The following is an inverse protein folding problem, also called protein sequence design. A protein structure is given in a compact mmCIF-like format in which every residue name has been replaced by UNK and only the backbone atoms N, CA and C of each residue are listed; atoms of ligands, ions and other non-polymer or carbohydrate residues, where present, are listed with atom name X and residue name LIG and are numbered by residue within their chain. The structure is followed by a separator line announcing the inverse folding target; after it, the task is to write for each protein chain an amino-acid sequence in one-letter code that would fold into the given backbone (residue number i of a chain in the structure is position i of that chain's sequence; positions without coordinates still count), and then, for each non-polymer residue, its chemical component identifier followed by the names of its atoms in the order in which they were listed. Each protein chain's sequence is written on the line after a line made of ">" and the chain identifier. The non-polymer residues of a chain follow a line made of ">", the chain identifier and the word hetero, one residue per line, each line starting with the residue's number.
data_IF_548067901483
#
_entry.id   IF_548067901483
#
_cell.length_a   1.000
_cell.length_b   1.000
_cell.length_c   1.000
_cell.angle_alpha   90.00
_cell.angle_beta   90.00
_cell.angle_gamma   90.00
#
_symmetry.space_group_name_H-M   'P 1'
#
loop_
_entity.id
_entity.type
_entity.pdbx_description
1 polymer ?
#
# COMPACT_ATOMS: atom_id res chain seq x y z
N UNK A 1 -13.13 19.30 -0.32
CA UNK A 1 -14.68 18.24 -0.49
C UNK A 1 -14.63 17.43 -1.88
N UNK A 2 -13.94 16.15 -1.98
CA UNK A 2 -14.03 15.86 -3.07
C UNK A 2 -15.47 15.74 -3.46
N UNK A 3 -15.83 15.37 -4.53
CA UNK A 3 -17.15 15.41 -5.46
C UNK A 3 -16.98 14.40 -6.69
N UNK A 4 -16.06 14.78 -7.56
CA UNK A 4 -15.45 14.17 -8.91
C UNK A 4 -14.38 13.21 -8.94
N UNK A 5 -14.85 12.22 -9.50
CA UNK A 5 -13.51 11.52 -9.37
C UNK A 5 -13.23 11.27 -10.64
N UNK A 6 -11.91 11.34 -11.34
CA UNK A 6 -11.42 10.90 -12.67
C UNK A 6 -9.97 9.48 -12.96
N UNK A 7 -10.87 8.47 -13.47
CA UNK A 7 -9.57 7.36 -12.88
C UNK A 7 -8.70 7.32 -14.71
N UNK A 8 -7.85 7.55 -14.91
CA UNK A 8 -6.90 7.52 -16.26
C UNK A 8 -6.53 5.97 -16.63
N UNK A 9 -7.33 5.34 -17.82
CA UNK A 9 -6.85 4.43 -18.52
C UNK A 9 -6.64 4.63 -19.40
N UNK A 10 -5.93 3.48 -19.84
CA UNK A 10 -4.88 3.46 -20.99
C UNK A 10 -5.07 1.91 -21.46
N UNK A 11 -4.75 1.79 -22.92
CA UNK A 11 -4.74 0.05 -22.98
C UNK A 11 -3.82 -0.58 -22.70
N UNK A 12 -3.97 -1.71 -21.86
CA UNK A 12 -3.21 -2.49 -20.58
C UNK A 12 -3.96 -2.34 -19.61
N UNK A 13 -4.74 -1.25 -19.21
CA UNK A 13 -5.02 -0.91 -17.93
C UNK A 13 -5.57 -1.81 -16.89
N UNK A 14 -4.56 -1.54 -15.87
CA UNK A 14 -5.66 -2.87 -14.77
C UNK A 14 -6.89 -3.13 -14.46
N UNK A 15 -7.54 -3.99 -14.86
CA UNK A 15 -8.61 -4.67 -14.20
C UNK A 15 -8.65 -4.80 -12.81
N UNK A 16 -7.59 -5.23 -12.15
CA UNK A 16 -8.09 -5.11 -10.82
C UNK A 16 -7.56 -3.53 -9.89
N UNK A 17 -7.12 -2.96 -10.41
CA UNK A 17 -6.79 -1.27 -10.17
C UNK A 17 -8.23 -0.24 -10.34
N UNK A 18 -8.71 -1.00 -11.87
CA UNK A 18 -10.20 -0.11 -12.03
C UNK A 18 -10.73 -0.57 -10.48
N UNK A 19 -11.10 -1.85 -11.21
CA UNK A 19 -12.23 -2.10 -10.33
C UNK A 19 -12.35 -1.51 -8.46
N UNK A 20 -11.27 -1.75 -8.08
CA UNK A 20 -10.95 -0.73 -6.67
C UNK A 20 -11.44 0.15 -6.86
N UNK A 21 -10.99 1.17 -7.73
CA UNK A 21 -11.40 2.10 -7.92
C UNK A 21 -12.88 2.19 -8.03
N UNK A 22 -13.67 1.78 -9.08
CA UNK A 22 -14.99 1.74 -9.29
C UNK A 22 -15.77 1.21 -7.90
N UNK A 23 -15.27 0.52 -7.20
CA UNK A 23 -15.90 0.23 -5.99
C UNK A 23 -16.19 0.98 -5.07
N UNK A 24 -15.00 1.94 -4.49
CA UNK A 24 -14.73 2.55 -3.66
C UNK A 24 -15.88 3.97 -3.88
N UNK A 25 -15.55 4.48 -5.25
CA UNK A 25 -16.08 5.89 -5.38
C UNK A 25 -17.03 6.16 -6.36
N UNK A 26 -17.28 4.80 -7.61
CA UNK A 26 -18.38 4.45 -8.44
C UNK A 26 -19.18 3.77 -8.20
N UNK A 27 -19.53 3.09 -6.98
CA UNK A 27 -20.85 2.38 -6.59
C UNK A 27 -21.47 3.72 -5.87
N UNK A 28 -23.12 3.51 -6.16
CA UNK A 28 -23.95 4.22 -5.54
C UNK A 28 -24.21 3.96 -3.66
N UNK A 29 -23.75 4.59 -3.27
CA UNK A 29 -24.32 4.10 -2.02
C UNK A 29 -25.13 4.70 -0.49
N UNK A 30 -25.76 5.74 -1.63
CA UNK A 30 -26.77 6.85 -1.29
C UNK A 30 -27.83 6.22 -0.17
N UNK A 31 -28.57 4.93 -0.42
CA UNK A 31 -29.27 4.26 0.08
C UNK A 31 -28.61 4.19 1.75
N UNK A 32 -27.19 3.98 1.71
CA UNK A 32 -26.84 3.47 3.18
C UNK A 32 -26.31 4.82 3.51
N UNK A 33 -26.51 5.88 3.25
CA UNK A 33 -26.25 7.67 3.75
C UNK A 33 -24.93 7.50 3.67
N UNK A 34 -24.36 7.41 2.43
CA UNK A 34 -23.15 7.33 2.00
C UNK A 34 -22.59 8.25 1.09
N UNK A 35 -21.24 8.75 0.90
CA UNK A 35 -21.14 9.93 0.17
C UNK A 35 -21.30 9.74 -1.72
N UNK A 36 -21.62 10.14 -2.60
CA UNK A 36 -21.88 9.65 -4.04
C UNK A 36 -20.49 10.56 -4.60
N UNK A 37 -20.04 9.83 -5.93
CA UNK A 37 -18.60 11.02 -6.66
C UNK A 37 -19.64 10.89 -7.79
N UNK A 38 -19.29 11.86 -8.62
CA UNK A 38 -19.58 11.45 -10.17
C UNK A 38 -17.89 11.25 -10.87
N UNK A 39 -18.15 9.84 -10.48
CA UNK A 39 -17.32 9.25 -11.27
C UNK A 39 -16.73 8.74 -12.81
N UNK A 40 -15.77 8.54 -13.41
CA UNK A 40 -15.36 8.79 -14.38
C UNK A 40 -14.09 8.07 -14.52
N UNK A 41 -14.38 7.30 -15.93
CA UNK A 41 -13.25 6.53 -16.58
C UNK A 41 -12.52 7.54 -17.33
N UNK A 42 -11.70 7.92 -17.89
CA UNK A 42 -11.15 8.70 -18.92
C UNK A 42 -9.84 8.30 -19.71
N UNK A 43 -9.60 8.84 -20.73
CA UNK A 43 -8.71 8.71 -21.75
C UNK A 43 -7.82 9.73 -22.31
N UNK A 44 -6.73 9.62 -22.77
CA UNK A 44 -5.84 10.13 -23.73
C UNK A 44 -6.69 9.97 -25.16
N UNK A 45 -7.57 9.27 -25.99
CA UNK A 45 -8.55 9.07 -26.62
C UNK A 45 -9.45 8.12 -26.28
N UNK A 46 -10.90 8.40 -26.34
CA UNK A 46 -11.61 7.78 -26.03
C UNK A 46 -11.91 6.76 -26.88
N UNK A 47 -12.81 5.76 -26.33
CA UNK A 47 -12.77 4.79 -27.63
C UNK A 47 -12.85 3.22 -26.60
N UNK A 48 -12.52 2.33 -27.58
CA UNK A 48 -12.28 1.30 -26.79
C UNK A 48 -10.77 0.60 -26.19
N UNK A 49 -10.89 0.64 -25.61
CA UNK A 49 -9.56 -0.01 -24.61
C UNK A 49 -9.93 -1.31 -24.25
N UNK A 50 -9.00 -2.14 -24.04
CA UNK A 50 -8.39 -3.14 -23.60
C UNK A 50 -7.52 -3.55 -22.23
N UNK A 51 -7.92 -4.28 -21.25
CA UNK A 51 -7.66 -4.32 -19.95
C UNK A 51 -6.01 -5.43 -19.82
N UNK A 52 -5.50 -5.65 -18.90
CA UNK A 52 -4.31 -6.08 -19.02
C UNK A 52 -4.86 -7.69 -19.09
N UNK A 53 -6.18 -7.80 -18.61
CA UNK A 53 -6.39 -9.20 -19.05
C UNK A 53 -7.10 -9.12 -20.55
N UNK A 54 -7.29 -8.31 -21.29
CA UNK A 54 -8.13 -8.45 -22.47
C UNK A 54 -9.34 -8.15 -22.49
N UNK A 55 -9.95 -8.34 -21.53
CA UNK A 55 -11.48 -7.60 -21.55
C UNK A 55 -11.82 -6.28 -21.71
N UNK A 56 -12.80 -6.12 -23.22
CA UNK A 56 -12.39 -4.84 -23.75
C UNK A 56 -13.59 -3.79 -22.94
N UNK A 57 -13.22 -2.11 -22.64
CA UNK A 57 -13.81 -1.18 -22.22
C UNK A 57 -14.19 -0.35 -23.33
N UNK A 58 -15.43 0.45 -22.77
CA UNK A 58 -15.67 1.35 -23.85
C UNK A 58 -15.17 2.79 -22.85
N UNK A 59 -14.54 4.04 -23.14
CA UNK A 59 -14.08 4.82 -23.01
C UNK A 59 -14.62 6.20 -23.01
N UNK A 60 -15.67 7.22 -22.38
CA UNK A 60 -16.30 7.62 -23.52
C UNK A 60 -15.85 9.63 -22.78
N UNK A 61 -15.20 9.50 -22.06
CA UNK A 61 -14.39 10.81 -21.06
C UNK A 61 -13.14 10.77 -21.94
N UNK A 62 -12.55 12.01 -21.91
CA UNK A 62 -11.27 12.50 -22.19
C UNK A 62 -10.79 12.96 -21.19
N UNK A 63 -9.50 13.52 -21.59
CA UNK A 63 -8.66 13.95 -20.65
C UNK A 63 -8.89 16.24 -20.47
N UNK A 64 -9.87 16.10 -20.63
CA UNK A 64 -10.44 17.09 -20.11
C UNK A 64 -11.68 16.68 -18.45
N UNK A 65 -11.98 15.89 -18.89
CA UNK A 65 -12.82 15.12 -17.54
C UNK A 65 -11.49 14.95 -16.33
N UNK A 66 -10.18 14.57 -16.84
CA UNK A 66 -9.27 14.24 -16.03
C UNK A 66 -9.17 15.22 -14.76
N UNK A 67 -8.75 16.15 -16.01
CA UNK A 67 -7.92 17.75 -15.49
C UNK A 67 -9.48 18.23 -14.36
N UNK A 68 -10.17 18.08 -14.45
CA UNK A 68 -10.96 19.04 -14.19
C UNK A 68 -11.50 18.34 -12.51
N UNK A 69 -11.04 16.86 -12.30
CA UNK A 69 -11.44 15.89 -11.24
C UNK A 69 -10.87 16.70 -9.95
N UNK A 70 -12.00 16.54 -8.99
CA UNK A 70 -11.06 16.90 -7.46
C UNK A 70 -10.10 16.01 -7.11
N UNK A 71 -10.75 14.74 -7.84
CA UNK A 71 -9.84 13.32 -7.66
C UNK A 71 -9.18 12.45 -8.60
N UNK A 72 -7.76 12.70 -9.08
CA UNK A 72 -7.46 11.92 -10.45
C UNK A 72 -6.63 11.36 -9.95
N UNK A 73 -6.68 9.43 -10.59
CA UNK A 73 -6.29 8.57 -10.18
C UNK A 73 -5.34 7.70 -11.16
N UNK A 74 -4.30 7.50 -11.11
CA UNK A 74 -3.76 6.44 -12.14
C UNK A 74 -3.71 5.47 -11.32
N UNK A 75 -4.02 4.12 -11.64
CA UNK A 75 -3.72 2.83 -11.60
C UNK A 75 -2.18 2.26 -11.87
N UNK A 76 -2.17 1.46 -12.53
CA UNK A 76 -0.68 0.65 -13.05
C UNK A 76 -0.41 1.11 -14.29
N UNK A 77 0.87 1.34 -14.61
CA UNK A 77 1.06 1.67 -15.41
C UNK A 77 1.95 1.00 -16.08
N UNK A 78 1.99 0.01 -17.34
CA UNK A 78 2.78 -1.05 -17.65
C UNK A 78 4.02 -0.54 -18.57
N UNK A 79 4.06 0.66 -19.16
CA UNK A 79 5.27 0.95 -19.99
C UNK A 79 6.16 1.89 -18.91
N UNK A 80 6.48 1.24 -17.71
CA UNK A 80 7.49 2.56 -16.80
C UNK A 80 8.30 2.67 -17.58
N UNK A 81 8.46 2.26 -18.71
CA UNK A 81 10.37 3.13 -19.74
C UNK A 81 9.57 4.16 -20.18
N UNK A 82 8.47 3.79 -20.91
CA UNK A 82 7.97 5.19 -21.85
C UNK A 82 7.74 6.29 -20.95
N UNK A 83 7.62 7.56 -21.21
CA UNK A 83 7.17 8.84 -21.19
C UNK A 83 6.12 8.65 -21.19
N UNK A 84 5.08 9.00 -20.27
CA UNK A 84 3.57 9.41 -20.51
C UNK A 84 3.21 10.18 -21.64
N UNK A 85 2.33 10.59 -22.64
CA UNK A 85 1.92 12.01 -23.49
C UNK A 85 1.57 13.05 -22.73
N UNK A 86 2.50 13.64 -23.31
CA UNK A 86 2.60 15.14 -22.70
C UNK A 86 0.93 15.48 -22.15
N UNK A 87 -0.13 15.36 -23.19
CA UNK A 87 -1.42 15.97 -22.74
C UNK A 87 -1.98 15.14 -21.46
N UNK A 88 -1.44 13.84 -21.23
CA UNK A 88 -2.00 13.46 -19.83
C UNK A 88 -1.04 13.77 -19.00
N UNK A 89 0.24 14.26 -18.77
CA UNK A 89 1.23 15.01 -17.62
C UNK A 89 0.50 16.05 -17.41
N UNK A 90 0.19 17.16 -18.59
CA UNK A 90 -0.65 17.98 -18.26
C UNK A 90 -2.13 18.18 -17.71
N UNK A 91 -3.07 17.45 -17.84
CA UNK A 91 -4.17 17.11 -17.49
C UNK A 91 -3.96 16.62 -16.10
N UNK A 92 -3.14 15.79 -15.55
CA UNK A 92 -2.19 15.50 -14.02
C UNK A 92 -1.95 17.01 -13.06
N UNK A 93 -1.27 17.55 -13.78
CA UNK A 93 -0.83 18.61 -13.44
C UNK A 93 -1.95 19.31 -12.84
N UNK A 94 -2.77 19.98 -13.65
CA UNK A 94 -4.27 20.86 -13.59
C UNK A 94 -4.72 20.77 -12.42
N UNK A 95 -4.81 19.20 -11.97
CA UNK A 95 -5.55 18.97 -10.62
C UNK A 95 -4.96 20.05 -9.67
N UNK A 96 -3.73 19.29 -9.21
CA UNK A 96 -3.45 20.56 -7.86
C UNK A 96 -3.77 21.93 -8.05
N UNK A 97 -3.43 22.11 -9.18
CA UNK A 97 -3.09 23.75 -9.33
C UNK A 97 -4.86 24.02 -9.35
N UNK A 98 -6.25 23.78 -9.33
CA UNK A 98 -7.44 23.86 -8.66
C UNK A 98 -7.33 23.86 -7.34
N UNK A 99 -6.20 23.06 -6.31
CA UNK A 99 -7.05 22.39 -4.93
C UNK A 99 -7.36 20.78 -5.16
N UNK A 100 -7.10 20.33 -6.44
CA UNK A 100 -7.46 18.43 -6.53
C UNK A 100 -6.62 17.83 -5.81
N UNK A 101 -6.74 16.90 -5.77
CA UNK A 101 -5.62 15.70 -5.13
C UNK A 101 -5.53 14.64 -6.26
N UNK A 102 -4.54 13.89 -6.09
CA UNK A 102 -3.87 12.88 -7.57
C UNK A 102 -3.76 11.53 -6.88
N UNK A 103 -4.31 10.27 -6.62
CA UNK A 103 -3.73 8.75 -6.02
C UNK A 103 -3.15 8.33 -7.14
N UNK A 104 -2.44 7.81 -6.83
CA UNK A 104 -1.42 6.25 -7.92
C UNK A 104 -1.43 5.21 -7.35
N UNK A 105 -1.21 4.09 -7.82
CA UNK A 105 -1.21 2.49 -7.54
C UNK A 105 0.03 1.95 -8.13
N UNK A 106 0.52 1.67 -7.33
CA UNK A 106 1.65 0.64 -8.04
C UNK A 106 2.64 1.40 -8.86
N UNK A 107 2.74 0.87 -10.56
CA UNK A 107 3.74 1.56 -11.38
C UNK A 107 2.78 2.75 -11.87
N UNK A 108 1.59 3.20 -11.02
CA UNK A 108 1.23 4.67 -11.80
C UNK A 108 1.63 6.41 -11.45
N UNK A 109 2.97 5.66 -9.88
CA UNK A 109 3.73 6.34 -9.56
C UNK A 109 5.12 6.89 -10.44
N UNK A 110 5.13 6.32 -11.66
CA UNK A 110 6.03 6.39 -12.76
C UNK A 110 5.47 7.93 -13.83
N UNK A 111 3.69 7.96 -13.50
CA UNK A 111 3.18 8.38 -14.43
C UNK A 111 2.98 10.04 -14.03
N UNK A 112 2.80 9.76 -12.27
CA UNK A 112 3.01 11.32 -11.30
C UNK A 112 4.38 11.72 -11.60
N UNK A 113 5.72 11.37 -11.09
CA UNK A 113 7.19 11.16 -11.09
C UNK A 113 7.12 12.14 -12.54
N UNK A 114 6.58 11.25 -13.67
CA UNK A 114 7.01 11.93 -15.04
C UNK A 114 6.35 13.28 -15.25
N UNK A 115 5.32 13.50 -14.36
CA UNK A 115 4.29 15.18 -14.12
C UNK A 115 4.83 15.99 -13.79
N UNK A 116 6.78 15.81 -12.89
CA UNK A 116 7.02 16.59 -11.87
C UNK A 116 5.73 16.80 -10.18
N UNK A 117 4.82 16.12 -9.97
CA UNK A 117 4.58 16.07 -9.47
C UNK A 117 4.70 15.11 -7.82
N UNK A 118 5.90 14.40 -8.26
CA UNK A 118 6.34 13.76 -7.06
C UNK A 118 8.07 14.50 -6.82
N UNK A 119 7.88 15.56 -7.27
CA UNK A 119 9.04 15.49 -7.25
C UNK A 119 9.31 17.17 -5.63
N UNK A 120 10.73 16.25 -4.44
CA UNK A 120 10.39 17.01 -3.88
C UNK A 120 9.79 16.45 -2.74
N UNK A 121 9.15 15.44 -2.90
CA UNK A 121 8.12 14.42 -1.76
C UNK A 121 8.54 13.07 -2.07
N UNK A 122 7.99 12.53 -0.89
CA UNK A 122 8.20 11.69 -0.31
C UNK A 122 6.93 10.79 -1.22
N UNK A 123 7.17 9.33 -1.36
CA UNK A 123 6.77 8.97 -2.23
C UNK A 123 6.56 7.10 -2.30
N UNK A 124 5.92 6.45 -2.82
CA UNK A 124 6.13 4.76 -2.81
C UNK A 124 5.56 4.23 -3.63
N UNK A 125 6.04 3.17 -4.14
CA UNK A 125 5.55 2.71 -5.65
C UNK A 125 5.46 0.86 -4.81
N UNK A 126 4.86 -0.11 -5.77
CA UNK A 126 5.42 -1.71 -5.78
C UNK A 126 6.79 -1.56 -5.14
N UNK A 127 6.95 -2.46 -4.32
CA UNK A 127 7.97 -2.72 -3.59
C UNK A 127 9.27 -3.39 -4.85
N UNK A 128 8.42 -4.02 -6.10
CA UNK A 128 9.15 -4.86 -6.96
C UNK A 128 10.01 -3.38 -7.99
N UNK A 129 9.12 -2.03 -8.31
CA UNK A 129 9.86 -1.15 -9.10
C UNK A 129 10.51 0.06 -8.00
N UNK A 130 10.71 0.16 -6.86
CA UNK A 130 10.86 1.03 -5.72
C UNK A 130 12.24 1.49 -6.13
N UNK A 131 13.00 0.52 -6.23
CA UNK A 131 14.62 0.60 -6.94
C UNK A 131 14.77 1.81 -8.19
N UNK A 132 14.00 1.02 -8.98
CA UNK A 132 13.62 2.05 -10.86
C UNK A 132 13.18 3.53 -10.18
N UNK A 133 11.82 3.59 -9.69
CA UNK A 133 11.50 4.76 -9.54
C UNK A 133 12.40 5.44 -8.60
N UNK A 134 13.01 5.27 -8.11
CA UNK A 134 14.42 6.42 -7.14
C UNK A 134 15.25 6.51 -8.03
N UNK A 135 15.94 5.28 -8.79
CA UNK A 135 16.79 5.48 -10.04
C UNK A 135 16.36 6.79 -11.06
N UNK A 136 14.96 6.61 -11.72
CA UNK A 136 14.94 7.39 -13.14
C UNK A 136 14.34 8.53 -12.41
N UNK A 137 13.87 8.62 -10.94
CA UNK A 137 13.15 10.62 -10.31
C UNK A 137 14.16 10.32 -9.36
N UNK A 138 15.50 11.43 -9.54
CA UNK A 138 16.21 11.16 -7.87
C UNK A 138 15.53 12.23 -7.26
N UNK A 139 15.06 13.21 -7.38
CA UNK A 139 14.04 14.05 -6.76
C UNK A 139 13.07 13.87 -5.75
N UNK A 140 12.84 12.46 -6.08
CA UNK A 140 11.43 11.84 -5.23
C UNK A 140 12.04 11.04 -4.24
N UNK A 141 11.76 11.42 -3.05
CA UNK A 141 11.97 10.75 -1.84
C UNK A 141 11.02 8.97 -1.71
N UNK A 142 11.64 8.01 -2.17
CA UNK A 142 10.81 6.91 -2.50
C UNK A 142 11.49 6.03 -1.13
N UNK A 143 9.84 5.86 -0.59
CA UNK A 143 9.68 4.80 0.57
C UNK A 143 9.51 3.64 0.13
N UNK A 144 10.28 2.06 -0.10
CA UNK A 144 9.47 0.71 -0.85
C UNK A 144 8.95 0.30 0.70
N UNK A 145 9.22 0.37 1.69
CA UNK A 145 8.73 -0.32 2.97
C UNK A 145 7.55 -0.09 3.39
N UNK A 146 6.78 1.06 2.30
CA UNK A 146 5.39 1.47 3.02
C UNK A 146 4.04 0.99 2.12
N UNK A 147 2.60 0.92 2.64
CA UNK A 147 1.86 0.52 1.67
C UNK A 147 1.25 1.68 1.06
N UNK A 148 0.86 3.15 1.61
CA UNK A 148 0.77 4.36 1.06
C UNK A 148 1.39 5.31 1.80
N UNK A 149 2.10 6.20 1.07
CA UNK A 149 2.10 7.64 1.00
C UNK A 149 1.09 8.39 1.46
N UNK A 150 0.61 9.56 1.97
CA UNK A 150 0.38 11.10 1.69
C UNK A 150 1.57 12.03 1.98
N UNK A 151 1.54 12.81 0.78
CA UNK A 151 2.68 14.07 1.05
C UNK A 151 1.91 15.12 0.07
N UNK A 152 0.82 15.94 0.60
CA UNK A 152 0.19 17.45 0.60
C UNK A 152 -0.83 16.60 -0.45
N UNK A 153 -0.99 17.18 -1.73
CA UNK A 153 -1.98 16.69 -2.61
C UNK A 153 -1.68 15.54 -3.23
N UNK A 154 -1.02 14.64 -2.78
CA UNK A 154 -0.48 13.58 -3.90
C UNK A 154 -0.50 12.24 -3.02
N UNK A 155 -1.18 11.10 -2.89
CA UNK A 155 -0.77 9.91 -2.41
C UNK A 155 -0.49 9.20 -3.48
N UNK A 156 0.26 8.14 -3.24
CA UNK A 156 1.23 6.70 -3.34
C UNK A 156 1.14 5.86 -3.24
N UNK A 157 0.58 4.67 -3.93
CA UNK A 157 0.56 3.87 -3.22
C UNK A 157 1.02 2.15 -3.52
N UNK A 158 1.28 1.12 -3.01
CA UNK A 158 2.17 -0.13 -3.36
C UNK A 158 1.26 -0.59 -4.58
N UNK A 159 0.26 -0.10 -4.58
CA UNK A 159 -0.54 -1.24 -5.37
C UNK A 159 -1.39 -2.52 -4.97
N UNK A 160 -2.11 -2.91 -5.86
CA UNK A 160 -2.98 -4.44 -5.05
C UNK A 160 -4.18 -3.77 -4.13
N UNK A 161 -3.59 -4.49 -3.10
CA UNK A 161 -4.51 -4.50 -1.91
C UNK A 161 -4.21 -3.23 -1.01
N UNK A 162 -3.10 -2.73 -1.50
CA UNK A 162 -2.53 -1.68 -0.74
C UNK A 162 -3.53 -0.14 -1.39
N UNK A 163 -3.69 -0.28 -2.63
CA UNK A 163 -4.79 0.36 -3.42
C UNK A 163 -6.25 0.47 -2.83
N UNK A 164 -6.38 -0.55 -2.31
CA UNK A 164 -7.62 -0.20 -1.41
C UNK A 164 -7.60 0.42 -0.04
N UNK A 165 -6.23 0.13 0.53
CA UNK A 165 -6.07 0.96 1.71
C UNK A 165 -6.34 2.59 1.92
N UNK A 166 -5.21 2.97 0.49
CA UNK A 166 -5.22 4.11 0.55
C UNK A 166 -6.36 4.84 0.00
N UNK A 167 -7.20 4.30 -0.92
CA UNK A 167 -8.61 4.70 -1.26
C UNK A 167 -9.29 4.90 0.38
N UNK A 168 -9.67 4.02 1.08
CA UNK A 168 -10.21 4.18 2.19
C UNK A 168 -9.66 5.16 3.28
N UNK A 169 -7.98 5.27 2.86
CA UNK A 169 -7.24 6.69 3.73
C UNK A 169 -8.21 7.61 3.38
N UNK A 170 -7.86 8.00 1.98
CA UNK A 170 -8.87 9.37 1.65
C UNK A 170 -9.95 9.00 1.97
N UNK A 171 -11.22 8.14 1.83
CA UNK A 171 -12.26 8.87 2.03
C UNK A 171 -12.26 8.65 3.91
N UNK A 172 -11.63 8.43 4.52
CA UNK A 172 -11.38 8.64 6.16
C UNK A 172 -10.92 10.02 6.50
N UNK A 173 -10.14 10.16 5.91
CA UNK A 173 -9.33 12.28 5.37
C UNK A 173 -10.54 12.75 5.01
N UNK A 174 -11.32 12.82 4.10
CA UNK A 174 -12.42 13.19 3.62
C UNK A 174 -13.70 13.52 4.21
N UNK A 175 -14.46 12.32 5.07
CA UNK A 175 -15.36 11.65 5.32
C UNK A 175 -15.51 11.56 6.67
N UNK A 176 -14.31 11.01 7.31
CA UNK A 176 -14.02 10.62 8.61
C UNK A 176 -14.31 8.86 8.84
N UNK A 177 -14.10 8.63 9.89
CA UNK A 177 -13.66 7.08 9.92
C UNK A 177 -14.97 6.62 9.87
N UNK A 178 -16.38 6.99 10.09
CA UNK A 178 -17.73 6.13 9.90
C UNK A 178 -17.84 5.71 8.93
N UNK A 179 -17.33 6.74 7.75
CA UNK A 179 -17.92 5.90 6.31
C UNK A 179 -17.00 5.40 5.55
N UNK A 180 -15.41 5.90 5.99
CA UNK A 180 -14.26 4.93 5.89
C UNK A 180 -14.92 3.48 6.07
N UNK A 181 -14.84 3.18 7.54
CA UNK A 181 -15.37 1.83 8.15
C UNK A 181 -16.55 1.22 7.23
N UNK A 182 -17.51 1.83 6.67
CA UNK A 182 -18.69 1.11 6.48
C UNK A 182 -18.64 0.87 4.98
N UNK A 183 -17.66 1.72 4.36
CA UNK A 183 -17.53 1.03 2.75
C UNK A 183 -16.54 -0.30 2.85
N UNK A 184 -15.74 0.01 3.86
CA UNK A 184 -14.60 -1.64 3.95
C UNK A 184 -15.42 -2.48 4.52
N UNK A 185 -16.50 -2.28 5.52
CA UNK A 185 -17.65 -3.39 5.55
C UNK A 185 -18.26 -3.54 4.60
N UNK A 186 -18.47 -3.45 3.66
CA UNK A 186 -19.28 -3.58 2.41
C UNK A 186 -18.29 -4.23 1.38
N UNK A 187 -17.05 -3.89 1.73
CA UNK A 187 -16.29 -4.41 0.72
C UNK A 187 -15.38 -5.83 1.41
N UNK A 188 -15.82 -6.36 2.35
CA UNK A 188 -15.17 -7.21 3.40
C UNK A 188 -13.85 -7.11 3.77
N UNK A 189 -12.93 -6.02 3.38
CA UNK A 189 -12.01 -5.99 3.83
C UNK A 189 -11.81 -4.77 5.24
N UNK A 190 -10.41 -5.19 5.69
CA UNK A 190 -10.42 -4.15 7.16
C UNK A 190 -10.06 -2.76 6.75
N UNK A 191 -10.85 -2.30 8.22
CA UNK A 191 -11.35 -0.87 8.23
C UNK A 191 -10.07 0.00 7.84
N UNK A 192 -9.25 -0.18 8.40
CA UNK A 192 -7.52 0.53 8.42
C UNK A 192 -6.51 -0.40 8.43
N UNK A 193 -5.72 -0.30 7.28
CA UNK A 193 -4.22 -0.64 7.35
C UNK A 193 -3.36 0.63 7.92
N UNK A 194 -2.46 0.91 8.26
CA UNK A 194 -1.79 2.31 8.67
C UNK A 194 -0.88 1.97 7.39
N UNK A 195 -1.01 3.11 6.85
CA UNK A 195 -0.09 3.64 5.72
C UNK A 195 1.71 2.86 5.60
N UNK A 196 1.90 3.30 7.11
CA UNK A 196 3.28 2.79 6.95
C UNK A 196 3.62 1.18 7.92
N UNK A 197 2.73 0.39 7.44
CA UNK A 197 2.82 -1.25 7.37
C UNK A 197 3.87 -1.26 6.58
N UNK A 198 4.25 -2.21 6.42
CA UNK A 198 5.61 -2.58 5.44
C UNK A 198 4.58 -3.42 4.13
N UNK A 199 5.18 -3.32 2.89
CA UNK A 199 4.31 -4.37 1.61
C UNK A 199 5.06 -5.79 2.01
N UNK A 200 3.70 -6.89 1.81
CA UNK A 200 4.41 -8.17 1.89
C UNK A 200 5.53 -8.16 1.44
N UNK A 201 7.03 -8.04 1.41
CA UNK A 201 8.09 -8.74 0.52
C UNK A 201 8.01 -10.15 0.73
N UNK A 202 8.22 -10.69 -0.61
CA UNK A 202 8.15 -12.22 -0.84
C UNK A 202 9.25 -12.97 0.15
N UNK A 203 9.15 -14.08 0.49
CA UNK A 203 9.13 -14.41 1.11
C UNK A 203 10.70 -15.14 0.39
N UNK A 204 12.16 -14.53 1.00
CA UNK A 204 13.53 -14.64 0.23
C UNK A 204 13.46 -16.18 -0.34
N UNK A 205 13.39 -16.01 -1.70
CA UNK A 205 13.53 -17.92 -2.30
C UNK A 205 15.22 -17.42 -2.23
N UNK A 206 16.32 -18.62 -1.81
CA UNK A 206 17.38 -18.62 -1.74
C UNK A 206 17.64 -18.96 -3.36
N UNK A 207 18.83 -18.14 -3.76
CA UNK A 207 19.18 -18.34 -5.01
C UNK A 207 20.25 -20.01 -4.70
N UNK A 208 19.70 -21.12 -5.67
CA UNK A 208 20.32 -23.07 -5.86
C UNK A 208 21.92 -22.23 -5.67
N UNK A 209 22.32 -22.81 -4.46
CA UNK A 209 23.68 -22.34 -3.84
C UNK A 209 24.37 -21.47 -3.15
N UNK A 210 23.29 -20.21 -1.96
CA UNK A 210 23.62 -19.98 -1.42
C UNK A 210 23.69 -20.26 0.04
N UNK A 211 24.52 -20.83 1.03
CA UNK A 211 24.82 -21.73 2.74
C UNK A 211 24.24 -20.82 3.06
N UNK A 212 23.92 -19.60 3.33
CA UNK A 212 23.21 -18.63 4.09
C UNK A 212 22.35 -18.16 3.81
N UNK A 213 21.54 -18.68 3.10
CA UNK A 213 20.44 -18.01 2.75
C UNK A 213 19.53 -17.51 3.43
N UNK A 214 19.19 -16.00 3.32
CA UNK A 214 18.00 -15.12 4.29
C UNK A 214 16.48 -16.43 4.47
N UNK A 215 16.16 -17.18 3.20
CA UNK A 215 14.96 -17.87 3.22
C UNK A 215 15.29 -18.77 4.33
N UNK A 216 16.32 -19.61 4.83
CA UNK A 216 16.27 -20.69 5.70
C UNK A 216 16.60 -19.76 7.18
N UNK A 217 16.88 -18.47 7.19
CA UNK A 217 16.72 -17.38 8.56
C UNK A 217 15.25 -17.32 8.40
N UNK A 218 14.56 -16.99 7.30
CA UNK A 218 13.49 -16.47 7.59
C UNK A 218 12.67 -17.94 8.24
N UNK A 219 12.56 -19.02 8.03
CA UNK A 219 11.89 -19.82 8.30
C UNK A 219 12.31 -20.09 9.97
N UNK A 220 13.51 -20.24 9.72
CA UNK A 220 13.81 -20.37 11.21
C UNK A 220 13.73 -18.91 12.07
N UNK A 221 13.64 -17.85 12.17
CA UNK A 221 13.03 -16.77 12.97
C UNK A 221 11.50 -17.18 13.23
N UNK A 222 10.35 -17.37 12.23
CA UNK A 222 8.96 -17.87 12.20
C UNK A 222 9.30 -18.91 13.98
N UNK A 223 9.70 -19.87 13.87
CA UNK A 223 10.05 -20.65 14.56
C UNK A 223 10.27 -20.35 16.07
N UNK A 224 10.88 -19.68 15.90
CA UNK A 224 11.72 -18.86 17.25
C UNK A 224 11.46 -17.55 17.52
N UNK A 225 10.25 -16.77 16.93
CA UNK A 225 9.84 -15.79 17.59
C UNK A 225 9.36 -15.51 18.60
N UNK A 226 9.39 -16.10 19.80
CA UNK A 226 9.07 -16.01 21.17
C UNK A 226 9.85 -16.18 21.99
N UNK A 227 11.77 -15.94 21.29
CA UNK A 227 12.57 -16.17 21.96
C UNK A 227 13.33 -14.33 21.95
N UNK A 228 14.23 -14.08 22.51
CA UNK A 228 14.95 -13.05 22.94
C UNK A 228 15.69 -12.60 21.62
N UNK A 229 15.83 -12.69 20.16
CA UNK A 229 16.39 -12.72 18.90
C UNK A 229 16.40 -11.24 18.59
N UNK A 230 17.96 -11.41 18.42
CA UNK A 230 18.60 -9.59 18.56
C UNK A 230 18.88 -9.77 16.73
N UNK A 231 19.47 -8.46 16.50
CA UNK A 231 19.89 -8.34 14.92
C UNK A 231 20.93 -8.95 14.87
N UNK A 232 21.85 -8.98 15.73
CA UNK A 232 23.28 -9.44 15.85
C UNK A 232 23.12 -11.46 15.70
N UNK A 233 21.76 -11.93 16.45
CA UNK A 233 21.98 -13.18 16.10
C UNK A 233 21.39 -13.47 15.30
N UNK A 234 20.73 -12.69 14.37
CA UNK A 234 20.42 -12.82 13.05
C UNK A 234 21.48 -13.16 11.93
N UNK A 235 22.37 -12.08 12.37
CA UNK A 235 23.36 -12.21 11.62
C UNK A 235 24.63 -13.29 11.68
N UNK A 236 25.10 -13.37 12.66
CA UNK A 236 25.60 -14.67 13.16
C UNK A 236 24.97 -15.95 12.18
N UNK A 237 23.65 -15.99 12.37
CA UNK A 237 23.23 -17.08 11.93
C UNK A 237 22.78 -16.72 10.41
N UNK A 238 23.30 -15.89 9.86
CA UNK A 238 23.71 -15.44 8.35
C UNK A 238 25.18 -15.68 7.73
N UNK A 239 25.83 -16.27 9.14
CA UNK A 239 27.28 -16.23 8.86
C UNK A 239 27.96 -14.78 8.37
N UNK A 240 27.31 -13.77 8.88
CA UNK A 240 27.67 -12.43 8.29
C UNK A 240 27.86 -11.24 9.54
N UNK A 241 28.82 -10.43 9.12
CA UNK A 241 28.75 -9.42 9.80
C UNK A 241 27.19 -8.52 10.33
N UNK A 242 26.84 -7.91 11.56
CA UNK A 242 25.92 -7.12 11.43
C UNK A 242 25.75 -5.96 10.74
N UNK A 243 27.29 -5.36 10.30
CA UNK A 243 26.52 -4.22 9.28
C UNK A 243 26.73 -4.58 8.05
N UNK A 244 27.24 -5.77 7.67
CA UNK A 244 26.71 -6.59 6.21
C UNK A 244 25.59 -7.22 5.88
N UNK A 245 25.20 -7.52 6.82
CA UNK A 245 23.83 -8.23 7.15
C UNK A 245 22.70 -7.00 7.30
N UNK A 246 22.85 -6.24 7.83
CA UNK A 246 21.75 -5.28 7.82
C UNK A 246 22.03 -4.86 6.39
N UNK A 247 22.89 -3.74 5.65
CA UNK A 247 22.78 -3.69 4.36
C UNK A 247 22.13 -4.72 3.55
N UNK A 248 22.77 -5.60 3.80
CA UNK A 248 22.36 -6.74 2.08
C UNK A 248 20.51 -6.89 2.71
N UNK A 249 20.27 -6.87 3.46
CA UNK A 249 18.87 -7.38 4.24
C UNK A 249 17.74 -5.94 3.67
N UNK A 250 19.01 -5.22 4.34
CA UNK A 250 17.90 -3.70 3.03
C UNK A 250 17.76 -3.66 1.73
N UNK A 251 18.39 -4.07 1.10
CA UNK A 251 19.06 -4.16 0.06
C UNK A 251 17.89 -5.43 -0.68
N UNK A 252 17.82 -6.34 0.24
CA UNK A 252 16.53 -7.62 -0.64
C UNK A 252 15.38 -7.38 0.02
N UNK A 253 14.96 -6.84 1.09
CA UNK A 253 13.74 -6.73 1.79
C UNK A 253 12.92 -5.00 1.94
N UNK A 254 14.37 -4.52 1.51
CA UNK A 254 13.14 -2.79 1.42
C UNK A 254 13.19 -2.42 2.93
N UNK A 255 13.68 -3.02 4.03
CA UNK A 255 13.36 -2.65 5.80
C UNK A 255 14.13 -3.10 6.42
N UNK A 256 14.71 -2.43 7.30
CA UNK A 256 15.60 -2.87 8.74
C UNK A 256 15.05 -4.46 9.12
N UNK A 257 16.51 -5.19 9.62
CA UNK A 257 16.29 -6.42 10.33
C UNK A 257 14.97 -6.12 11.59
N UNK A 258 15.29 -5.50 12.26
CA UNK A 258 14.83 -4.85 13.40
C UNK A 258 12.82 -4.43 13.36
N UNK A 259 12.77 -3.99 12.20
CA UNK A 259 12.01 -3.40 11.62
C UNK A 259 11.41 -4.76 11.09
N UNK A 260 11.74 -5.39 10.34
CA UNK A 260 10.64 -6.67 9.66
C UNK A 260 10.61 -7.67 11.26
N UNK A 261 11.80 -7.94 11.63
CA UNK A 261 11.04 -9.09 12.60
C UNK A 261 10.20 -8.77 13.85
N UNK A 262 10.17 -7.44 14.23
CA UNK A 262 8.97 -6.74 14.78
C UNK A 262 7.66 -6.41 13.92
N UNK A 263 7.63 -6.71 12.59
CA UNK A 263 6.82 -6.72 11.88
C UNK A 263 6.28 -8.49 12.11
N UNK A 264 6.94 -9.53 12.11
CA UNK A 264 6.78 -10.50 12.18
C UNK A 264 6.00 -11.39 13.31
N UNK A 265 6.83 -10.57 14.83
CA UNK A 265 5.89 -11.01 15.81
C UNK A 265 4.71 -10.11 15.88
N UNK A 266 4.26 -8.55 15.16
CA UNK A 266 2.62 -8.46 15.39
C UNK A 266 2.40 -9.01 14.56
N UNK A 267 2.51 -9.77 12.97
CA UNK A 267 1.82 -10.58 12.46
C UNK A 267 0.88 -11.86 13.36
N UNK A 268 2.14 -12.38 14.05
CA UNK A 268 1.79 -13.89 14.69
C UNK A 268 0.80 -13.55 16.31
N UNK A 269 1.26 -11.75 16.68
CA UNK A 269 0.18 -11.48 17.51
C UNK A 269 -1.04 -11.80 17.60
N UNK A 270 -1.20 -10.83 15.93
CA UNK A 270 -2.82 -10.96 15.32
C UNK A 270 -3.61 -12.59 14.67
N UNK A 271 -2.88 -13.24 14.34
CA UNK A 271 -3.04 -14.56 14.25
C UNK A 271 -3.69 -14.94 15.75
N UNK A 272 -2.96 -15.10 16.67
CA UNK A 272 -2.99 -15.56 18.62
C UNK A 272 -4.51 -15.04 18.99
N UNK A 273 -4.64 -13.36 18.24
CA UNK A 273 -5.55 -12.66 18.58
C UNK A 273 -7.12 -13.26 18.16
N UNK A 274 -7.07 -13.36 16.59
CA UNK A 274 -8.13 -13.92 16.08
C UNK A 274 -8.25 -15.57 16.52
N UNK A 275 -7.40 -16.52 17.10
CA UNK A 275 -7.43 -17.95 17.15
C UNK A 275 -7.67 -18.47 18.42
N UNK A 276 -7.26 -17.20 19.41
CA UNK A 276 -7.14 -17.70 21.00
C UNK A 276 -7.38 -17.06 21.66
N UNK A 277 -7.84 -17.49 22.89
CA UNK A 277 -8.32 -16.68 24.07
C UNK A 277 -7.14 -16.44 25.17
N UNK A 278 -6.31 -16.71 24.67
CA UNK A 278 -5.04 -16.23 25.70
C UNK A 278 -4.75 -14.73 26.13
N UNK A 279 -4.34 -14.36 27.19
CA UNK A 279 -4.27 -12.94 27.59
C UNK A 279 -3.50 -11.96 26.47
N UNK A 280 -3.75 -10.69 26.86
CA UNK A 280 -2.60 -9.88 25.73
C UNK A 280 -1.03 -10.14 26.51
N UNK A 281 -0.75 -10.15 27.57
CA UNK A 281 0.16 -10.66 28.21
C UNK A 281 0.95 -12.09 27.76
N UNK A 282 0.15 -12.79 27.59
CA UNK A 282 0.54 -14.37 27.06
C UNK A 282 0.51 -14.14 25.79
N UNK A 283 0.16 -13.70 24.95
CA UNK A 283 0.48 -13.25 23.24
C UNK A 283 1.79 -12.48 23.19
N UNK A 284 1.73 -11.43 24.16
CA UNK A 284 3.07 -10.92 24.04
C UNK A 284 4.66 -11.89 24.63
N UNK A 285 4.42 -12.44 24.93
CA UNK A 285 5.33 -13.72 25.67
C UNK A 285 5.60 -14.44 24.44
N UNK A 286 3.99 -14.87 23.89
CA UNK A 286 4.32 -15.97 22.81
C UNK A 286 5.23 -15.46 21.58
N UNK A 287 5.41 -14.19 21.20
CA UNK A 287 5.56 -13.01 20.70
C UNK A 287 6.92 -12.73 20.80
N UNK A 288 7.71 -13.47 21.49
CA UNK A 288 9.07 -12.47 21.98
C UNK A 288 8.99 -10.70 22.15
N UNK A 289 7.68 -10.24 23.10
CA UNK A 289 7.35 -8.95 23.12
C UNK A 289 7.13 -8.79 24.49
N UNK A 290 7.38 -7.43 24.93
CA UNK A 290 6.84 -7.42 26.64
C UNK A 290 5.60 -6.83 26.03
N UNK A 291 4.32 -6.73 26.77
CA UNK A 291 2.98 -6.22 26.70
C UNK A 291 2.97 -4.84 26.53
N UNK A 292 3.93 -4.00 26.71
CA UNK A 292 4.24 -2.83 26.44
C UNK A 292 4.32 -2.57 25.50
N UNK A 293 5.51 -3.18 24.40
CA UNK A 293 5.77 -3.09 23.15
C UNK A 293 4.91 -3.73 22.23
N UNK A 294 4.45 -4.63 22.87
CA UNK A 294 2.84 -5.34 22.15
C UNK A 294 2.10 -4.27 21.84
N UNK A 295 1.76 -3.68 22.88
CA UNK A 295 0.68 -2.49 22.62
C UNK A 295 0.95 -1.24 22.03
N UNK A 296 1.59 -0.89 22.31
CA UNK A 296 2.69 0.49 20.96
C UNK A 296 2.77 0.34 19.96
N UNK A 297 3.71 -1.13 19.51
CA UNK A 297 3.64 -1.55 18.25
C UNK A 297 2.59 -1.91 17.49
N UNK A 298 1.67 -2.83 18.35
CA UNK A 298 0.19 -2.97 17.49
C UNK A 298 -0.38 -1.60 17.24
N UNK A 299 -0.30 -0.85 18.42
CA UNK A 299 -1.61 0.06 17.86
C UNK A 299 -1.35 1.51 16.84
N UNK A 300 -0.11 1.27 16.88
CA UNK A 300 0.95 1.80 15.83
C UNK A 300 0.60 1.57 14.08
N UNK A 301 0.50 0.54 14.31
CA UNK A 301 0.52 -0.78 13.29
C UNK A 301 -0.82 -0.82 12.47
N UNK A 302 -1.85 -1.05 13.95
CA UNK A 302 -3.70 -1.51 13.10
C UNK A 302 -4.45 -0.41 13.74
N UNK A 303 -3.48 0.79 14.25
CA UNK A 303 -4.73 2.02 14.54
C UNK A 303 -5.88 1.66 15.99
N UNK A 304 -5.39 0.60 16.55
CA UNK A 304 -6.58 0.01 17.67
C UNK A 304 -5.61 -0.86 18.62
N UNK A 305 -5.81 -0.81 19.86
CA UNK A 305 -5.71 -2.00 20.51
C UNK A 305 -5.64 -3.33 20.63
N UNK A 306 -4.43 -3.98 21.40
CA UNK A 306 -4.75 -5.31 21.02
C UNK A 306 -6.15 -6.02 21.55
N UNK A 307 -6.23 -5.84 22.31
CA UNK A 307 -7.70 -6.11 23.00
C UNK A 307 -9.30 -6.09 22.35
N UNK A 308 -9.13 -4.20 22.06
CA UNK A 308 -10.03 -3.86 20.97
C UNK A 308 -10.08 -4.27 19.73
N UNK A 309 -9.16 -4.97 19.51
CA UNK A 309 -8.86 -5.50 17.93
C UNK A 309 -9.64 -7.10 18.01
N UNK A 310 -9.39 -7.74 18.89
CA UNK A 310 -9.91 -9.18 19.72
C UNK A 310 -11.36 -8.94 19.51
N UNK A 311 -11.52 -7.91 20.19
CA UNK A 311 -13.40 -7.92 20.47
C UNK A 311 -13.87 -7.68 18.95
N UNK A 312 -13.24 -7.30 18.06
CA UNK A 312 -14.15 -6.77 16.69
C UNK A 312 -13.60 -8.17 15.62
N UNK A 313 -12.79 -8.69 15.68
CA UNK A 313 -12.38 -10.00 14.50
C UNK A 313 -12.45 -11.07 15.53
N UNK A 314 -12.32 -12.12 16.94
CA UNK A 314 -12.17 -13.08 17.49
C UNK A 314 -13.12 -14.21 16.86
N UNK A 315 -12.87 -15.38 16.39
CA UNK A 315 -13.83 -15.88 15.97
C UNK A 315 -14.09 -16.96 17.06
N UNK A 316 -13.54 -16.89 18.17
CA UNK A 316 -13.78 -17.46 19.69
C UNK A 316 -15.24 -16.89 20.14
N UNK A 317 -16.25 -17.31 19.93
CA UNK A 317 -17.44 -17.30 20.02
C UNK A 317 -18.36 -18.14 20.00
#
# INVERSE_FOLDING_TARGET
>A
MISSVAVLAYEGVSTFGLGVTAEIFGCDRSADGLPGYDYAVTAAAPGVLRTDVGLPMVVEAGLDRLGAADLGIVVCWDEITRRPPEPVLEALRAIPEHGGRVLSQCTGAFVLAAAGLLDGRRATTHWRYAAELAARYPSVDVDPGVLYVEDGPVITSAGTAAGIDACLHLLRVEHGAGVANAVARQMVVPPHRDGGQAQYVPVLVDEPGDPGGLAALHEWTLDHLHEPISVDDLAARALMSPRNFARQFVARTGTTPHQWLIGQRLMRAQELLEQTNGSVEQIAAECGLTPLMLRRHFSRRYGTTPQAYRRTFSRAG
#
